data_IF_178022145472
#
_entry.id   IF_178022145472
#
_cell.length_a   1.000
_cell.length_b   1.000
_cell.length_c   1.000
_cell.angle_alpha   90.00
_cell.angle_beta   90.00
_cell.angle_gamma   90.00
#
_symmetry.space_group_name_H-M   'P 1'
#
loop_
_entity.id
_entity.type
_entity.pdbx_description
1 polymer ?
#
# COMPACT_ATOMS: atom_id res chain seq x y z
N UNK A 1 -0.28 12.52 24.01
CA UNK A 1 1.11 12.19 23.15
C UNK A 1 0.59 11.40 21.79
N UNK A 2 1.13 11.83 20.50
CA UNK A 2 0.65 10.83 19.57
C UNK A 2 1.36 9.41 20.01
N UNK A 3 0.19 8.41 19.05
CA UNK A 3 0.80 6.81 18.92
C UNK A 3 2.26 6.33 18.83
N UNK A 4 2.94 7.42 17.89
CA UNK A 4 4.48 7.20 17.39
C UNK A 4 5.13 8.15 18.13
N UNK A 5 5.00 7.87 19.17
CA UNK A 5 5.56 9.69 19.43
C UNK A 5 7.50 8.67 19.93
N UNK A 6 8.55 9.40 18.53
CA UNK A 6 9.63 9.08 19.25
C UNK A 6 10.14 8.15 17.97
N UNK A 7 9.25 7.48 17.38
CA UNK A 7 9.28 6.27 16.58
C UNK A 7 10.02 7.34 15.29
N UNK A 8 10.70 6.17 14.27
CA UNK A 8 10.84 6.34 12.98
C UNK A 8 10.30 5.64 11.87
N UNK A 9 9.64 6.34 10.74
CA UNK A 9 9.09 5.71 9.92
C UNK A 9 9.71 6.33 8.55
N UNK A 10 9.90 4.83 7.51
CA UNK A 10 10.00 4.80 6.16
C UNK A 10 8.86 4.61 5.20
N UNK A 11 8.43 5.62 4.48
CA UNK A 11 6.58 5.80 3.48
C UNK A 11 7.62 5.38 2.19
N UNK A 12 7.12 4.46 1.05
CA UNK A 12 7.82 4.21 -0.22
C UNK A 12 6.04 4.05 -1.03
N UNK A 13 6.69 5.25 -2.11
CA UNK A 13 5.45 5.08 -2.66
C UNK A 13 4.53 6.17 -2.49
N UNK A 14 5.26 7.56 -1.72
CA UNK A 14 4.61 8.77 -1.48
C UNK A 14 4.37 10.03 -2.28
N UNK A 15 5.02 9.56 -3.86
CA UNK A 15 5.45 10.46 -4.79
C UNK A 15 4.43 11.00 -5.74
N UNK A 16 3.04 11.01 -5.52
CA UNK A 16 2.26 11.32 -5.86
C UNK A 16 0.92 12.50 -4.69
N UNK A 17 0.58 13.28 -5.23
CA UNK A 17 -0.31 13.80 -4.28
C UNK A 17 -1.37 13.09 -4.13
N UNK A 18 -2.14 12.99 -2.85
CA UNK A 18 -3.27 12.48 -2.59
C UNK A 18 -3.27 10.85 -2.42
N UNK A 19 -2.22 10.32 -2.70
CA UNK A 19 -2.07 9.23 -2.65
C UNK A 19 -2.30 8.46 -1.35
N UNK A 20 -2.28 7.17 -0.81
CA UNK A 20 -2.43 6.41 0.40
C UNK A 20 -1.05 7.11 1.53
N UNK A 21 0.19 6.34 0.20
CA UNK A 21 1.78 6.80 0.89
C UNK A 21 1.89 8.38 1.50
N UNK A 22 1.43 8.96 1.01
CA UNK A 22 1.08 10.79 1.55
C UNK A 22 0.27 10.89 2.66
N UNK A 23 -0.84 10.41 2.69
CA UNK A 23 -2.00 10.13 4.05
C UNK A 23 -1.27 9.48 5.08
N UNK A 24 -0.49 8.56 4.73
CA UNK A 24 -0.05 7.85 5.76
C UNK A 24 1.32 8.28 6.18
N UNK A 25 1.96 9.54 5.44
CA UNK A 25 3.39 9.82 5.74
C UNK A 25 2.62 11.52 6.84
N UNK A 26 1.62 11.77 6.37
CA UNK A 26 0.94 13.01 7.22
C UNK A 26 0.45 12.67 8.35
N UNK A 27 -0.68 11.62 8.73
CA UNK A 27 -0.75 10.81 9.84
C UNK A 27 0.06 10.21 10.83
N UNK A 28 1.30 9.98 10.46
CA UNK A 28 2.44 9.19 11.09
C UNK A 28 3.14 10.30 11.40
N UNK A 29 3.15 11.68 11.20
CA UNK A 29 4.46 12.52 11.30
C UNK A 29 3.59 13.85 12.68
N UNK A 30 2.06 13.39 12.22
CA UNK A 30 0.95 14.02 13.32
C UNK A 30 1.09 13.33 14.69
N UNK A 31 1.12 12.18 14.59
CA UNK A 31 1.49 10.81 15.69
C UNK A 31 2.56 11.20 16.23
N UNK A 32 3.05 12.15 16.27
CA UNK A 32 4.81 12.46 16.36
C UNK A 32 6.28 10.96 15.99
N UNK A 33 5.77 10.68 14.92
CA UNK A 33 7.04 10.16 14.35
C UNK A 33 7.80 10.96 13.41
N UNK A 34 9.36 10.73 13.10
CA UNK A 34 10.41 11.36 12.75
C UNK A 34 9.50 10.19 11.06
N UNK A 35 9.21 10.75 10.06
CA UNK A 35 8.91 10.23 8.49
C UNK A 35 10.16 10.68 7.55
N UNK A 36 10.37 9.64 6.59
CA UNK A 36 11.29 9.45 5.47
C UNK A 36 10.26 9.43 4.61
N UNK A 37 10.04 10.11 3.20
CA UNK A 37 8.75 9.82 2.48
C UNK A 37 10.07 9.43 0.74
N UNK A 38 9.55 8.07 0.49
CA UNK A 38 10.44 7.92 -0.81
C UNK A 38 9.45 7.67 -1.70
N UNK A 39 9.91 7.62 -3.31
CA UNK A 39 9.38 7.33 -4.54
C UNK A 39 10.41 7.96 -5.58
N UNK A 40 10.03 7.84 -6.52
CA UNK A 40 10.93 8.36 -8.16
C UNK A 40 10.95 9.94 -8.56
N UNK A 41 10.09 10.66 -7.50
CA UNK A 41 9.56 12.16 -8.24
C UNK A 41 9.75 13.22 -7.19
N UNK A 42 10.52 13.70 -7.64
CA UNK A 42 11.51 14.35 -6.10
C UNK A 42 11.09 15.53 -5.86
N UNK A 43 10.29 16.55 -6.92
CA UNK A 43 9.52 17.30 -5.99
C UNK A 43 8.10 17.48 -5.53
N UNK A 44 7.36 16.52 -5.62
CA UNK A 44 6.07 16.36 -4.75
C UNK A 44 6.83 15.79 -3.21
N UNK A 45 7.71 14.64 -3.49
CA UNK A 45 8.67 14.55 -2.22
C UNK A 45 8.97 14.85 -1.43
N UNK A 46 10.11 16.23 -1.65
CA UNK A 46 10.64 17.38 -1.05
C UNK A 46 9.16 18.24 -0.87
N UNK A 47 8.49 18.31 -1.62
CA UNK A 47 7.45 19.31 -1.05
C UNK A 47 6.93 18.84 0.52
N UNK A 48 6.48 17.38 0.06
CA UNK A 48 5.42 16.64 1.66
C UNK A 48 6.65 16.17 2.56
N UNK A 49 8.31 16.10 2.38
CA UNK A 49 8.96 16.28 3.35
C UNK A 49 8.98 17.68 4.18
N UNK A 50 9.31 18.90 3.26
CA UNK A 50 9.24 20.06 4.11
C UNK A 50 7.79 20.33 4.75
N UNK A 51 6.59 19.46 4.18
CA UNK A 51 5.57 20.38 4.95
C UNK A 51 5.34 19.33 6.47
N UNK A 52 5.82 18.30 6.78
CA UNK A 52 5.53 17.52 7.60
C UNK A 52 7.16 17.77 8.58
N UNK A 53 8.06 18.11 8.35
CA UNK A 53 9.17 18.62 8.94
C UNK A 53 10.16 16.95 8.86
N UNK A 54 10.20 16.56 7.83
CA UNK A 54 10.94 14.64 7.60
C UNK A 54 11.40 14.88 6.73
N UNK A 55 12.07 13.84 5.80
CA UNK A 55 12.91 13.95 5.13
C UNK A 55 12.76 13.14 3.77
N UNK A 56 13.41 12.91 2.41
CA UNK A 56 12.79 12.53 1.83
C UNK A 56 14.51 11.59 0.66
N UNK A 57 13.80 10.35 0.39
CA UNK A 57 14.70 9.92 -0.53
C UNK A 57 13.93 9.48 -2.48
N UNK A 58 15.10 9.31 -2.94
CA UNK A 58 14.46 9.17 -4.14
C UNK A 58 15.10 7.26 -4.38
N UNK A 59 13.69 6.38 -4.85
CA UNK A 59 13.37 5.66 -4.64
C UNK A 59 12.67 4.45 -5.40
N UNK A 60 13.36 4.06 -6.79
CA UNK A 60 12.70 2.68 -7.87
C UNK A 60 12.63 1.60 -6.82
N UNK A 61 11.43 0.88 -6.39
CA UNK A 61 11.36 -0.42 -5.59
C UNK A 61 11.79 -1.42 -6.68
N UNK A 62 11.69 -1.01 -7.58
CA UNK A 62 12.38 -2.23 -8.46
C UNK A 62 14.01 -2.60 -8.78
N UNK A 63 14.75 -1.49 -8.25
CA UNK A 63 15.87 -1.09 -8.10
C UNK A 63 16.55 -1.65 -6.91
N UNK A 64 17.12 -2.87 -6.81
CA UNK A 64 17.49 -3.09 -5.65
C UNK A 64 18.58 -2.35 -4.67
N UNK A 65 19.59 -1.43 -5.56
CA UNK A 65 20.48 -0.86 -5.03
C UNK A 65 19.71 0.40 -4.44
N UNK A 66 18.76 0.75 -5.20
CA UNK A 66 17.95 2.34 -4.83
C UNK A 66 17.27 1.78 -3.46
N UNK A 67 16.66 0.47 -3.20
CA UNK A 67 16.06 0.50 -2.19
C UNK A 67 17.38 0.14 -0.75
N UNK A 68 18.30 -0.48 -0.95
CA UNK A 68 19.17 -0.30 -0.41
C UNK A 68 19.50 1.10 0.61
N UNK A 69 19.80 1.65 -0.67
CA UNK A 69 20.29 3.19 -0.47
C UNK A 69 19.69 4.06 0.44
N UNK A 70 18.43 3.94 -0.08
CA UNK A 70 17.14 4.78 1.21
C UNK A 70 17.08 4.00 2.35
N UNK A 71 16.82 2.54 2.61
CA UNK A 71 17.32 2.57 3.29
C UNK A 71 18.42 2.55 4.60
N UNK A 72 19.11 2.56 4.36
CA UNK A 72 20.95 3.35 4.73
C UNK A 72 20.99 5.04 5.05
N UNK A 73 20.27 5.39 4.10
CA UNK A 73 19.79 6.62 4.50
C UNK A 73 18.86 7.24 5.56
N UNK A 74 17.98 6.24 5.57
CA UNK A 74 16.66 6.25 6.94
C UNK A 74 18.02 5.93 8.34
N UNK A 75 19.14 5.00 7.94
CA UNK A 75 19.21 4.80 9.09
C UNK A 75 20.24 5.97 9.89
N UNK A 76 21.04 6.43 8.48
CA UNK A 76 21.97 7.87 8.54
C UNK A 76 21.02 9.11 9.01
N UNK A 77 19.81 9.32 8.66
CA UNK A 77 18.98 10.08 9.53
C UNK A 77 18.82 10.07 10.82
N UNK A 78 17.83 9.21 10.94
CA UNK A 78 17.45 8.62 12.28
C UNK A 78 17.96 8.08 13.54
N UNK A 79 19.30 7.15 12.83
CA UNK A 79 19.87 6.02 13.72
C UNK A 79 19.03 4.73 13.73
N UNK A 80 17.77 4.55 13.22
CA UNK A 80 17.21 3.40 13.65
C UNK A 80 16.16 3.56 12.66
N UNK A 81 15.36 2.48 11.94
CA UNK A 81 13.78 2.61 11.45
C UNK A 81 12.96 1.40 12.37
N UNK A 82 11.95 2.08 12.69
CA UNK A 82 11.08 1.30 13.90
C UNK A 82 9.77 0.88 12.53
N UNK A 83 9.55 1.91 11.50
CA UNK A 83 8.27 1.24 10.62
C UNK A 83 8.77 1.35 9.26
N UNK A 84 8.58 0.28 8.57
CA UNK A 84 8.65 0.33 6.93
C UNK A 84 7.65 0.29 6.46
N UNK A 85 6.64 1.30 5.14
CA UNK A 85 5.61 0.74 4.46
C UNK A 85 6.07 1.10 2.93
N UNK A 86 5.69 0.14 2.59
CA UNK A 86 5.52 0.20 0.94
C UNK A 86 4.08 0.51 0.41
N UNK A 87 3.79 1.12 -0.24
CA UNK A 87 2.70 1.97 -0.82
C UNK A 87 2.52 1.45 -2.22
N UNK A 88 3.93 1.30 -3.22
CA UNK A 88 3.66 1.01 -4.42
C UNK A 88 2.86 -0.07 -4.95
N UNK A 89 2.50 0.57 -6.02
CA UNK A 89 1.46 -0.70 -7.50
C UNK A 89 1.44 -0.19 -8.02
N UNK A 90 0.87 -0.88 -8.95
CA UNK A 90 0.18 -0.36 -10.37
C UNK A 90 -1.10 -1.24 -10.72
N UNK A 91 -2.27 -0.38 -10.98
CA UNK A 91 -3.32 -0.96 -11.01
C UNK A 91 -3.53 -1.60 -12.93
N UNK A 92 -3.33 -2.60 -13.22
CA UNK A 92 -2.90 -2.99 -14.34
C UNK A 92 -4.08 -4.14 -14.45
N UNK A 93 -5.10 -3.48 -15.70
CA UNK A 93 -6.37 -3.99 -16.04
C UNK A 93 -5.97 -4.64 -17.64
N UNK A 94 -5.72 -5.63 -17.60
CA UNK A 94 -5.63 -6.81 -18.70
C UNK A 94 -6.12 -8.10 -18.58
N UNK A 95 -6.45 -8.28 -19.87
CA UNK A 95 -7.30 -10.37 -19.93
C UNK A 95 -6.37 -10.88 -19.66
N UNK A 96 -6.50 -12.02 -19.51
CA UNK A 96 -5.10 -13.01 -19.32
C UNK A 96 -4.83 -13.24 -20.62
N UNK A 97 -5.58 -13.38 -21.64
CA UNK A 97 -4.71 -13.40 -23.12
C UNK A 97 -4.01 -12.08 -23.86
N UNK A 98 -4.39 -10.85 -23.70
CA UNK A 98 -3.86 -9.86 -23.78
C UNK A 98 -2.66 -8.89 -23.28
N UNK A 99 -2.68 -9.54 -21.90
CA UNK A 99 -1.19 -8.89 -21.32
C UNK A 99 -0.24 -9.22 -22.21
N UNK A 100 1.03 -8.27 -22.21
CA UNK A 100 1.87 -8.44 -23.08
C UNK A 100 3.07 -8.70 -21.84
N UNK A 101 4.11 -9.35 -22.72
CA UNK A 101 5.37 -9.86 -21.98
C UNK A 101 6.03 -8.60 -20.87
N UNK A 102 5.97 -7.74 -21.55
CA UNK A 102 6.90 -6.16 -20.83
C UNK A 102 5.51 -5.60 -19.79
N UNK A 103 4.47 -5.68 -19.76
CA UNK A 103 3.42 -5.41 -18.81
C UNK A 103 3.90 -6.74 -17.67
N UNK A 104 3.56 -7.90 -18.16
CA UNK A 104 3.96 -8.94 -16.96
C UNK A 104 5.19 -9.05 -16.04
N UNK A 105 6.53 -8.31 -17.04
CA UNK A 105 7.23 -8.36 -16.22
C UNK A 105 7.47 -7.32 -15.83
N UNK A 106 7.24 -5.87 -15.82
CA UNK A 106 6.99 -4.80 -15.46
C UNK A 106 6.45 -4.89 -13.87
N UNK A 107 4.66 -5.58 -14.22
CA UNK A 107 4.03 -5.76 -12.56
C UNK A 107 5.05 -6.37 -12.21
N UNK A 108 4.95 -7.24 -12.12
CA UNK A 108 6.38 -8.94 -11.37
C UNK A 108 7.55 -7.92 -10.66
N UNK A 109 8.37 -7.34 -11.56
CA UNK A 109 9.44 -6.40 -11.04
C UNK A 109 8.72 -5.64 -10.21
N UNK A 110 7.72 -4.86 -9.88
CA UNK A 110 7.28 -3.47 -9.73
C UNK A 110 7.06 -3.85 -7.75
N UNK A 111 6.13 -5.05 -8.58
CA UNK A 111 4.96 -5.90 -6.96
C UNK A 111 5.33 -6.78 -6.61
N UNK A 112 6.18 -7.90 -6.82
CA UNK A 112 7.11 -8.87 -6.16
C UNK A 112 8.25 -8.68 -5.99
N UNK A 113 9.30 -8.80 -7.18
CA UNK A 113 10.76 -8.37 -6.34
C UNK A 113 10.96 -7.27 -6.18
N UNK A 114 10.49 -6.36 -6.26
CA UNK A 114 10.36 -4.69 -5.31
C UNK A 114 10.02 -4.92 -3.94
N UNK A 115 9.12 -5.53 -3.78
CA UNK A 115 8.32 -5.75 -2.71
C UNK A 115 9.47 -7.10 -1.88
N UNK A 116 9.98 -7.57 -2.64
CA UNK A 116 11.02 -8.73 -1.99
C UNK A 116 12.19 -7.94 -1.39
N UNK A 117 13.10 -7.28 -2.37
CA UNK A 117 13.67 -5.95 -1.93
C UNK A 117 13.61 -5.18 -0.62
N UNK A 118 12.05 -4.30 -0.60
CA UNK A 118 12.00 -4.03 0.53
C UNK A 118 11.81 -4.62 1.54
N UNK A 119 11.48 -5.74 1.93
CA UNK A 119 11.78 -6.70 2.79
C UNK A 119 12.66 -6.98 3.18
N UNK A 120 13.66 -7.30 2.00
CA UNK A 120 15.56 -7.65 2.08
C UNK A 120 16.07 -6.38 2.88
N UNK A 121 15.87 -4.95 2.30
CA UNK A 121 16.41 -4.13 2.89
C UNK A 121 16.33 -3.26 4.08
N UNK A 122 15.18 -3.79 4.53
CA UNK A 122 14.26 -3.32 5.77
C UNK A 122 14.54 -4.53 7.30
N UNK A 123 14.43 -5.74 6.60
CA UNK A 123 14.79 -6.86 7.62
C UNK A 123 16.44 -6.75 8.31
N UNK A 124 17.28 -6.33 7.06
CA UNK A 124 18.48 -6.36 7.22
C UNK A 124 18.98 -4.98 7.96
N UNK A 125 18.22 -4.11 8.05
CA UNK A 125 18.40 -2.77 9.12
C UNK A 125 18.00 -2.90 10.47
N UNK A 126 16.45 -3.38 10.52
CA UNK A 126 15.75 -3.76 11.67
C UNK A 126 16.45 -5.09 12.53
N UNK A 127 17.03 -5.93 12.12
CA UNK A 127 18.09 -7.12 12.23
C UNK A 127 19.41 -6.51 12.88
N UNK A 128 19.61 -5.40 12.67
CA UNK A 128 21.02 -5.24 12.62
C UNK A 128 21.01 -3.63 14.11
N UNK A 129 20.15 -3.46 14.45
CA UNK A 129 19.63 -1.93 15.16
C UNK A 129 19.83 -2.62 16.69
N UNK A 130 19.57 -2.12 17.90
CA UNK A 130 19.66 -1.77 19.49
C UNK A 130 18.39 -1.13 19.64
N UNK A 131 17.73 -1.85 20.39
CA UNK A 131 17.22 -2.82 20.27
C UNK A 131 16.49 -3.42 18.98
N UNK A 132 16.53 -4.55 18.41
CA UNK A 132 16.25 -5.37 17.37
C UNK A 132 14.97 -5.13 16.96
N UNK A 133 13.57 -5.22 16.07
CA UNK A 133 12.49 -4.95 15.79
C UNK A 133 12.27 -4.04 15.11
N UNK A 134 10.86 -4.19 14.56
CA UNK A 134 10.04 -3.08 13.73
C UNK A 134 8.72 -3.35 13.14
N UNK A 135 8.10 -2.82 12.46
CA UNK A 135 6.95 -3.15 12.15
C UNK A 135 7.06 -3.10 10.44
N UNK A 136 6.98 -3.58 9.42
CA UNK A 136 6.74 -3.87 7.80
C UNK A 136 5.35 -4.21 7.29
N UNK A 137 5.19 -3.12 6.73
CA UNK A 137 3.77 -3.31 5.85
C UNK A 137 4.19 -2.90 4.32
N UNK A 138 2.80 -3.67 4.18
CA UNK A 138 3.03 -4.06 2.20
C UNK A 138 1.40 -3.77 1.95
N UNK A 139 1.15 -2.82 0.97
CA UNK A 139 -0.29 -2.40 0.83
C UNK A 139 -0.49 -3.94 -0.58
N UNK A 140 -1.16 -4.53 0.01
CA UNK A 140 -1.78 -5.19 -1.32
C UNK A 140 -3.54 -4.86 -1.35
N UNK A 141 -4.34 -5.80 -1.60
CA UNK A 141 -5.43 -5.30 -2.29
C UNK A 141 -6.69 -6.59 -2.31
N UNK A 142 -7.74 -5.75 -1.52
CA UNK A 142 -9.25 -6.97 -1.30
C UNK A 142 -9.51 -7.55 -2.41
N UNK A 143 -8.88 -7.55 -3.58
CA UNK A 143 -8.97 -8.39 -4.73
C UNK A 143 -8.32 -9.63 -5.03
N UNK A 144 -7.38 -9.72 -3.81
CA UNK A 144 -6.51 -10.80 -3.69
C UNK A 144 -7.47 -11.81 -2.90
N UNK A 145 -9.00 -11.45 -2.14
CA UNK A 145 -10.02 -11.99 -1.61
C UNK A 145 -11.46 -12.36 -2.37
N UNK A 146 -11.60 -10.73 -2.83
CA UNK A 146 -12.53 -11.26 -3.67
C UNK A 146 -12.39 -10.52 -5.49
N UNK A 147 -11.94 -11.87 -6.04
CA UNK A 147 -11.29 -11.39 -7.64
C UNK A 147 -12.38 -10.41 -8.37
N UNK A 148 -11.62 -9.62 -9.15
CA UNK A 148 -12.24 -9.14 -9.79
C UNK A 148 -11.94 -9.33 -11.38
N UNK A 149 -12.58 -9.29 -12.32
CA UNK A 149 -12.17 -9.26 -13.71
C UNK A 149 -11.17 -8.95 -14.37
N UNK A 150 -10.19 -9.39 -15.19
CA UNK A 150 -9.09 -8.57 -15.56
C UNK A 150 -8.09 -8.08 -14.71
N UNK A 151 -7.72 -8.86 -13.70
CA UNK A 151 -6.78 -8.69 -13.23
C UNK A 151 -6.01 -9.54 -12.35
N UNK A 152 -5.44 -10.69 -13.67
CA UNK A 152 -4.94 -12.13 -12.99
C UNK A 152 -3.42 -11.39 -12.79
N UNK A 153 -2.84 -10.80 -13.78
CA UNK A 153 -1.32 -10.73 -12.95
C UNK A 153 -1.17 -9.72 -12.11
N UNK A 154 -2.04 -8.99 -11.52
CA UNK A 154 -2.49 -7.82 -10.27
C UNK A 154 -2.14 -8.98 -9.52
N UNK A 155 -3.42 -9.47 -8.96
CA UNK A 155 -3.73 -10.78 -8.10
C UNK A 155 -2.67 -11.80 -7.81
N UNK A 156 -1.84 -12.10 -8.77
CA UNK A 156 -1.04 -12.99 -9.04
C UNK A 156 0.20 -12.19 -7.81
N UNK A 157 0.68 -11.23 -8.49
CA UNK A 157 1.55 -10.64 -7.69
C UNK A 157 1.33 -9.96 -6.38
N UNK A 158 0.56 -9.69 -5.85
CA UNK A 158 -0.48 -9.40 -4.64
C UNK A 158 -0.32 -10.66 -3.96
N UNK A 159 -1.00 -11.59 -4.34
CA UNK A 159 -0.47 -12.95 -3.39
C UNK A 159 0.82 -13.18 -3.45
N UNK A 160 1.43 -13.22 -4.28
CA UNK A 160 2.78 -13.76 -4.32
C UNK A 160 3.36 -12.80 -3.16
N UNK A 161 3.38 -11.58 -3.20
CA UNK A 161 3.54 -10.26 -1.92
C UNK A 161 2.92 -10.72 -0.54
N UNK A 162 2.07 -11.08 -0.30
CA UNK A 162 1.21 -12.01 0.63
C UNK A 162 2.09 -12.59 1.03
N UNK A 163 2.12 -14.32 0.60
CA UNK A 163 2.89 -15.03 1.14
C UNK A 163 4.48 -14.55 1.72
N UNK A 164 5.28 -13.54 0.86
CA UNK A 164 6.41 -12.82 1.33
C UNK A 164 6.58 -12.40 2.98
N UNK A 165 5.78 -11.36 2.99
CA UNK A 165 5.24 -10.96 4.36
C UNK A 165 4.83 -11.97 5.17
N UNK A 166 4.51 -12.84 5.34
CA UNK A 166 3.95 -14.31 6.06
C UNK A 166 5.01 -14.91 6.40
N UNK A 167 6.02 -15.28 5.12
CA UNK A 167 7.55 -15.76 5.30
C UNK A 167 8.58 -14.90 6.39
N UNK A 168 8.30 -13.54 6.66
CA UNK A 168 9.18 -12.68 7.19
C UNK A 168 8.59 -12.75 8.35
N UNK A 169 7.77 -12.47 8.68
CA UNK A 169 6.86 -12.87 9.98
C UNK A 169 7.11 -13.99 10.78
N UNK A 170 7.45 -15.11 10.39
CA UNK A 170 7.77 -16.42 10.50
C UNK A 170 8.94 -16.37 10.99
N UNK A 171 9.97 -15.94 9.80
CA UNK A 171 11.24 -16.21 10.17
C UNK A 171 12.23 -15.05 11.15
N UNK A 172 11.61 -13.77 11.04
CA UNK A 172 12.03 -12.88 11.94
C UNK A 172 11.06 -12.59 12.92
N UNK A 173 10.19 -12.71 13.29
CA UNK A 173 9.28 -12.51 14.12
C UNK A 173 9.68 -12.27 15.84
N UNK A 174 10.93 -13.66 15.88
CA UNK A 174 11.68 -13.61 16.74
C UNK A 174 12.74 -12.66 17.44
N UNK A 175 13.00 -11.97 16.24
CA UNK A 175 14.01 -10.90 16.89
C UNK A 175 12.69 -9.78 17.07
N UNK A 176 11.30 -9.25 17.22
CA UNK A 176 10.36 -8.51 17.43
C UNK A 176 10.08 -7.82 15.88
N UNK A 177 10.32 -8.43 15.08
CA UNK A 177 10.27 -7.82 13.41
C UNK A 177 8.75 -8.09 13.18
N UNK A 178 7.60 -7.18 13.09
CA UNK A 178 6.13 -7.40 13.06
C UNK A 178 6.10 -7.51 10.94
N UNK A 179 5.60 -8.08 10.32
CA UNK A 179 5.23 -7.91 8.95
C UNK A 179 4.05 -8.22 8.65
N UNK A 180 3.20 -7.31 8.10
CA UNK A 180 1.75 -7.52 7.86
C UNK A 180 1.39 -6.63 6.44
N UNK A 181 0.13 -7.66 5.91
CA UNK A 181 -0.45 -6.61 4.82
C UNK A 181 -1.60 -5.64 4.96
N UNK A 182 -2.17 -4.46 4.46
CA UNK A 182 -3.13 -3.99 4.57
C UNK A 182 -4.18 -4.43 2.94
N UNK A 183 -5.12 -4.64 2.55
CA UNK A 183 -5.96 -4.61 1.81
C UNK A 183 -7.20 -4.12 1.86
N UNK A 184 -6.90 -2.63 1.17
CA UNK A 184 -8.00 -1.59 0.58
C UNK A 184 -8.69 -2.43 -0.41
N UNK A 185 -9.85 -1.67 -0.19
CA UNK A 185 -11.01 -2.14 -1.62
C UNK A 185 -10.74 -0.97 -2.80
N UNK A 186 -12.35 -0.81 -3.28
CA UNK A 186 -12.12 0.19 -4.36
C UNK A 186 -12.25 1.64 -3.67
N UNK A 187 -10.95 2.75 -3.97
CA UNK A 187 -10.58 3.30 -2.80
C UNK A 187 -10.29 4.54 -3.95
N UNK A 188 -10.70 5.91 -4.08
CA UNK A 188 -10.51 7.25 -4.53
C UNK A 188 -9.00 7.58 -4.18
N UNK A 189 -7.60 7.44 -5.16
CA UNK A 189 -6.79 8.09 -5.47
C UNK A 189 -6.24 8.09 -7.13
N UNK A 190 -4.89 8.83 -6.88
CA UNK A 190 -4.57 8.91 -7.81
C UNK A 190 -4.65 7.76 -9.31
N UNK A 191 -4.50 6.38 -8.77
CA UNK A 191 -4.08 5.63 -9.54
C UNK A 191 -6.08 5.12 -9.86
N UNK A 192 -6.80 5.24 -8.98
CA UNK A 192 -7.70 5.39 -9.53
C UNK A 192 -8.84 6.13 -9.50
N UNK A 193 -8.35 7.31 -9.62
CA UNK A 193 -9.20 8.62 -9.75
C UNK A 193 -10.09 8.73 -10.98
N UNK A 194 -9.34 8.10 -12.26
CA UNK A 194 -10.50 8.09 -13.65
C UNK A 194 -11.55 7.20 -13.28
N UNK A 195 -12.10 5.90 -12.83
CA UNK A 195 -12.65 5.16 -12.75
C UNK A 195 -13.77 5.81 -11.76
N UNK A 196 -13.45 6.70 -10.94
CA UNK A 196 -14.35 7.44 -9.82
C UNK A 196 -15.01 8.72 -10.88
N UNK A 197 -14.93 8.82 -11.82
CA UNK A 197 -15.43 9.46 -12.91
C UNK A 197 -16.27 8.80 -14.12
N UNK A 198 -16.51 8.00 -13.87
CA UNK A 198 -17.19 7.01 -14.82
C UNK A 198 -18.64 6.91 -14.19
N UNK A 199 -19.66 7.38 -14.86
CA UNK A 199 -20.89 7.52 -14.11
C UNK A 199 -21.69 6.49 -13.91
N UNK A 200 -22.02 5.96 -12.77
CA UNK A 200 -22.58 4.75 -12.71
C UNK A 200 -21.53 3.53 -11.80
N UNK A 201 -20.15 3.67 -12.15
CA UNK A 201 -19.30 2.99 -11.26
C UNK A 201 -19.19 3.18 -10.31
N UNK A 202 -19.12 3.47 -9.22
CA UNK A 202 -19.25 3.85 -8.09
C UNK A 202 -20.75 3.16 -7.56
N UNK A 203 -21.66 3.08 -8.08
CA UNK A 203 -23.37 2.35 -7.79
C UNK A 203 -23.11 1.29 -7.92
N UNK A 204 -22.05 0.34 -8.67
CA UNK A 204 -21.92 -0.82 -8.97
C UNK A 204 -21.17 -1.70 -7.90
N UNK A 205 -20.05 -0.51 -7.46
CA UNK A 205 -19.51 -0.79 -5.86
C UNK A 205 -20.26 -0.57 -4.71
N UNK A 206 -20.96 0.12 -4.44
CA UNK A 206 -21.46 -0.03 -3.29
C UNK A 206 -22.40 -0.52 -2.49
N UNK A 207 -23.24 -1.34 -3.13
CA UNK A 207 -23.80 -2.35 -2.50
C UNK A 207 -22.98 -3.47 -2.14
N UNK A 208 -22.16 -3.73 -2.07
CA UNK A 208 -21.32 -4.77 -1.89
C UNK A 208 -20.10 -4.16 -0.84
N UNK A 209 -20.45 -3.36 -0.04
CA UNK A 209 -20.09 -2.44 1.00
C UNK A 209 -20.90 -2.57 1.84
N UNK A 210 -20.91 -3.70 2.74
CA UNK A 210 -21.58 -3.79 4.09
C UNK A 210 -21.85 -2.62 4.95
N UNK A 211 -20.61 -2.22 5.09
CA UNK A 211 -20.62 -0.63 5.69
C UNK A 211 -21.33 0.91 4.86
N UNK A 212 -21.52 0.27 4.00
CA UNK A 212 -22.59 1.29 3.04
C UNK A 212 -21.68 2.64 2.72
N UNK A 213 -20.49 2.75 2.27
CA UNK A 213 -19.62 3.67 1.99
C UNK A 213 -18.09 2.75 1.39
N UNK A 214 -17.85 3.85 0.22
CA UNK A 214 -16.48 3.16 -0.43
C UNK A 214 -15.43 3.42 0.68
N UNK A 215 -14.16 2.80 0.43
CA UNK A 215 -12.60 2.97 1.00
C UNK A 215 -12.75 4.67 1.28
N UNK A 216 -11.63 4.99 2.18
CA UNK A 216 -11.06 6.40 2.10
C UNK A 216 -9.71 5.95 1.73
N UNK A 217 -8.32 6.69 1.99
CA UNK A 217 -6.95 6.55 1.85
C UNK A 217 -7.07 6.68 3.61
N UNK A 218 -7.97 7.82 4.18
CA UNK A 218 -7.84 7.55 5.91
C UNK A 218 -7.81 6.09 6.50
N UNK A 219 -8.78 5.56 5.94
CA UNK A 219 -9.35 4.07 6.53
C UNK A 219 -7.97 3.27 6.20
N UNK A 220 -7.23 3.33 4.71
CA UNK A 220 -6.03 2.58 4.96
C UNK A 220 -4.75 3.05 6.03
N UNK A 221 -4.66 4.53 6.16
CA UNK A 221 -3.96 5.23 6.92
C UNK A 221 -3.67 4.76 8.38
N UNK A 222 -5.57 5.01 8.90
CA UNK A 222 -5.40 4.20 10.23
C UNK A 222 -5.04 2.76 10.60
N UNK A 223 -5.75 1.89 9.45
CA UNK A 223 -5.08 0.49 9.41
C UNK A 223 -3.13 0.44 9.60
N UNK A 224 -2.88 1.32 9.02
CA UNK A 224 -1.50 1.18 9.30
C UNK A 224 -0.94 2.02 10.64
N UNK A 225 -1.33 2.89 10.83
CA UNK A 225 -0.89 3.67 12.26
C UNK A 225 -1.14 2.33 13.17
N UNK A 226 -2.42 1.77 13.44
CA UNK A 226 -2.53 0.68 14.05
C UNK A 226 -1.66 -0.33 14.49
N UNK A 227 -1.13 -0.82 13.67
CA UNK A 227 -0.16 -2.06 12.90
C UNK A 227 1.05 -1.75 13.27
N UNK A 228 1.70 0.01 13.47
CA UNK A 228 3.09 0.36 13.49
C UNK A 228 2.97 0.81 15.35
N UNK A 229 1.77 0.39 16.03
CA UNK A 229 2.18 0.95 17.28
C UNK A 229 2.56 -0.63 18.29
N UNK A 230 2.97 -0.16 19.23
CA UNK A 230 3.40 -1.06 20.17
C UNK A 230 2.31 -1.96 20.80
N UNK A 231 0.85 -1.49 21.01
CA UNK A 231 -0.26 -3.15 21.54
C UNK A 231 -0.15 -3.23 20.00
N UNK A 232 -0.03 -3.36 18.99
CA UNK A 232 -0.51 -4.33 17.75
C UNK A 232 0.73 -5.64 17.74
N UNK A 233 -0.04 -6.53 18.82
CA UNK A 233 0.48 -7.92 18.51
C UNK A 233 0.00 -8.88 17.68
N UNK A 234 0.49 -8.13 16.23
CA UNK A 234 -0.11 -9.00 15.04
C UNK A 234 0.95 -9.10 14.06
N UNK A 235 1.29 -9.87 13.38
CA UNK A 235 2.18 -10.21 12.45
C UNK A 235 1.47 -11.48 11.84
N UNK A 236 2.38 -11.57 10.09
CA UNK A 236 2.01 -12.66 9.24
C UNK A 236 0.25 -12.52 8.61
N UNK A 237 -0.53 -11.30 8.95
CA UNK A 237 -1.44 -10.76 8.84
C UNK A 237 -2.36 -10.17 7.91
N UNK A 238 -3.22 -10.19 7.15
CA UNK A 238 -3.56 -9.60 5.67
C UNK A 238 -5.36 -8.84 6.51
N UNK A 239 -4.50 -7.37 7.11
CA UNK A 239 -5.56 -6.34 7.70
C UNK A 239 -6.82 -6.01 6.49
N UNK A 240 -7.55 -6.07 6.69
CA UNK A 240 -8.97 -5.41 5.36
C UNK A 240 -9.62 -4.37 6.03
N UNK A 241 -9.16 -3.03 5.77
CA UNK A 241 -9.76 -2.09 5.90
C UNK A 241 -10.91 -1.61 4.51
N UNK A 242 -11.84 -2.53 4.37
CA UNK A 242 -12.50 -2.44 3.47
C UNK A 242 -14.02 -2.77 3.40
N UNK A 243 -14.31 -2.02 4.24
CA UNK A 243 -15.74 -1.88 4.58
C UNK A 243 -16.64 -3.54 4.74
N UNK A 244 -16.00 -4.20 5.06
CA UNK A 244 -16.75 -5.55 4.53
C UNK A 244 -16.61 -6.39 3.29
N UNK A 245 -16.35 -5.20 2.21
CA UNK A 245 -16.61 -6.00 0.51
C UNK A 245 -16.46 -7.54 0.15
N UNK A 246 -14.96 -7.90 1.06
CA UNK A 246 -15.27 -9.40 0.62
C UNK A 246 -16.04 -10.60 1.15
N UNK A 247 -16.83 -9.47 2.00
CA UNK A 247 -17.94 -11.11 1.92
C UNK A 247 -19.13 -11.12 1.01
N UNK A 248 -19.35 -9.73 0.14
CA UNK A 248 -19.46 -9.46 -0.95
C UNK A 248 -19.81 -10.06 -2.20
N UNK A 249 -18.08 -9.57 -2.26
CA UNK A 249 -17.14 -9.69 -3.57
C UNK A 249 -17.11 -8.73 -4.13
N UNK A 250 -16.06 -8.60 -4.99
CA UNK A 250 -16.48 -7.53 -6.58
C UNK A 250 -17.54 -7.67 -7.32
N UNK A 251 -18.27 -6.23 -7.72
CA UNK A 251 -19.19 -6.75 -8.82
C UNK A 251 -18.50 -7.38 -9.94
N UNK A 252 -19.32 -8.27 -10.81
CA UNK A 252 -18.67 -8.97 -12.29
C UNK A 252 -19.11 -7.94 -13.29
N UNK A 253 -18.64 -8.05 -13.90
CA UNK A 253 -18.59 -6.71 -15.65
C UNK A 253 -19.79 -7.22 -16.12
N UNK A 254 -20.95 -7.93 -15.88
CA UNK A 254 -22.09 -7.54 -15.90
C UNK A 254 -23.22 -6.51 -14.98
N UNK A 255 -22.29 -6.52 -13.93
CA UNK A 255 -23.04 -5.33 -12.85
C UNK A 255 -22.59 -4.46 -13.19
N UNK A 256 -21.16 -4.22 -13.64
CA UNK A 256 -20.34 -2.68 -13.92
C UNK A 256 -21.19 -2.22 -14.75
N UNK A 257 -21.33 -2.82 -16.08
CA UNK A 257 -22.29 -2.57 -17.59
C UNK A 257 -23.35 -1.95 -17.02
N UNK A 258 -23.92 -3.12 -16.44
CA UNK A 258 -25.28 -2.69 -15.88
C UNK A 258 -26.13 -1.40 -15.63
N UNK A 259 -25.03 -1.26 -14.27
CA UNK A 259 -24.85 0.12 -13.53
C UNK A 259 -24.06 1.39 -14.45
N UNK A 260 -23.23 1.44 -15.13
CA UNK A 260 -22.66 2.21 -16.34
C UNK A 260 -24.03 3.18 -16.78
N UNK A 261 -24.41 1.66 -17.66
CA UNK A 261 -25.90 1.49 -18.89
C UNK A 261 -26.97 2.23 -18.36
N UNK A 262 -27.35 2.35 -16.70
CA UNK A 262 -28.73 2.82 -16.30
C UNK A 262 -27.99 4.52 -16.03
N UNK A 263 -26.68 4.47 -15.41
CA UNK A 263 -26.15 6.08 -14.79
C UNK A 263 -26.46 7.04 -16.41
N UNK A 264 -26.04 6.29 -17.71
CA UNK A 264 -25.97 6.90 -19.20
C UNK A 264 -27.09 7.17 -19.21
N UNK A 265 -28.66 6.34 -19.29
CA UNK A 265 -29.46 6.56 -19.68
C UNK A 265 -30.54 7.37 -19.14
N UNK A 266 -29.89 7.66 -18.11
CA UNK A 266 -30.56 8.97 -17.15
C UNK A 266 -29.82 10.32 -17.14
N UNK A 267 -28.23 10.25 -18.00
CA UNK A 267 -27.89 11.77 -18.39
C UNK A 267 -28.30 12.28 -20.11
N UNK A 268 -28.94 11.08 -20.43
CA UNK A 268 -29.62 11.46 -21.83
C UNK A 268 -30.84 11.99 -21.92
N UNK A 269 -31.86 11.92 -20.69
CA UNK A 269 -33.13 12.50 -20.36
C UNK A 269 -33.23 14.24 -19.89
#
# INVERSE_FOLDING_TARGET
MGQLQGKTAVILGAASEGNMGQTIARLFAKEGAKVMVAGRKEAPLAALAKEIGGEYALCDIAKKAEVNAMADKAVAAFGRVDIAINTTGWGLLASLEEITDEQLDQIVDLQFKGVHHFLQAFVRVMSAQAPTGGSLISLSSATTKAIITNHAAYIGTKRGSEALIECVANDYGHLGIKANTVSPAFTDSPMTHASFQVPGLTDAFLPRYPMGRLNTVDDVAHACLWLSTDQAYVTGANIQPNGGLIMRGNPQAADVAAAVGAAMAKMQQ
#
